data_IF_931765917008
#
_entry.id   IF_931765917008
#
_cell.length_a   1.000
_cell.length_b   1.000
_cell.length_c   1.000
_cell.angle_alpha   90.00
_cell.angle_beta   90.00
_cell.angle_gamma   90.00
#
_symmetry.space_group_name_H-M   'P 1'
#
loop_
_entity.id
_entity.type
_entity.pdbx_description
1 polymer ?
#
# COMPACT_ATOMS: atom_id res chain seq x y z
N UNK A 1 -37.20 30.57 5.95
CA UNK A 1 -36.00 31.25 5.92
C UNK A 1 -34.70 30.87 6.69
N UNK A 2 -35.10 31.53 8.13
CA UNK A 2 -34.13 31.10 9.17
C UNK A 2 -33.45 29.91 9.22
N UNK A 3 -34.79 28.72 9.48
CA UNK A 3 -34.75 27.58 9.82
C UNK A 3 -34.20 26.62 8.29
N UNK A 4 -34.36 26.75 7.50
CA UNK A 4 -34.00 26.21 6.18
C UNK A 4 -32.87 26.58 5.81
N UNK A 5 -32.06 27.74 5.71
CA UNK A 5 -30.81 27.86 5.70
C UNK A 5 -29.67 27.66 7.12
N UNK A 6 -30.47 27.03 8.01
CA UNK A 6 -29.48 26.34 9.04
C UNK A 6 -29.45 24.60 8.85
N UNK A 7 -30.40 24.48 8.14
CA UNK A 7 -30.55 22.94 7.51
C UNK A 7 -29.68 22.82 6.15
N UNK A 8 -29.48 23.77 5.29
CA UNK A 8 -29.01 23.58 4.14
C UNK A 8 -27.36 23.66 4.40
N UNK A 9 -26.84 24.68 5.44
CA UNK A 9 -25.69 24.43 6.25
C UNK A 9 -25.48 23.70 6.79
N UNK A 10 -26.36 22.59 7.44
CA UNK A 10 -26.17 21.34 8.26
C UNK A 10 -25.86 20.33 6.99
N UNK A 11 -26.79 20.49 6.16
CA UNK A 11 -26.74 19.38 5.24
C UNK A 11 -25.15 19.59 4.20
N UNK A 12 -24.75 20.43 3.83
CA UNK A 12 -23.51 20.80 3.44
C UNK A 12 -22.18 20.74 4.49
N UNK A 13 -22.14 21.24 6.03
CA UNK A 13 -21.35 20.37 6.75
C UNK A 13 -21.47 18.58 6.45
N UNK A 14 -22.74 18.34 6.78
CA UNK A 14 -22.63 16.69 6.72
C UNK A 14 -22.18 16.30 4.95
N UNK A 15 -22.45 16.78 4.10
CA UNK A 15 -21.53 16.52 2.84
C UNK A 15 -20.03 16.55 2.75
N UNK A 16 -19.89 17.69 3.39
CA UNK A 16 -17.87 17.59 3.37
C UNK A 16 -17.62 17.11 4.28
N UNK A 17 -18.21 16.64 5.26
CA UNK A 17 -17.73 15.38 6.68
C UNK A 17 -17.52 14.23 5.37
N UNK A 18 -18.54 13.32 4.97
CA UNK A 18 -18.50 12.64 3.81
C UNK A 18 -17.51 12.44 3.05
N UNK A 19 -17.43 13.50 2.55
CA UNK A 19 -16.31 13.95 1.06
C UNK A 19 -15.01 13.39 1.66
N UNK A 20 -14.49 14.14 2.81
CA UNK A 20 -13.59 14.09 3.42
C UNK A 20 -13.08 12.64 3.89
N UNK A 21 -14.05 11.77 4.82
CA UNK A 21 -14.27 10.77 5.28
C UNK A 21 -13.51 9.33 3.69
N UNK A 22 -14.36 9.52 2.54
CA UNK A 22 -14.21 8.72 0.92
C UNK A 22 -12.45 9.29 1.01
N UNK A 23 -12.27 10.35 0.80
CA UNK A 23 -10.84 11.06 0.27
C UNK A 23 -9.90 10.07 1.44
N UNK A 24 -9.96 10.34 2.86
CA UNK A 24 -9.46 9.54 3.61
C UNK A 24 -8.80 7.99 3.31
N UNK A 25 -9.52 7.52 2.77
CA UNK A 25 -9.87 6.03 2.65
C UNK A 25 -8.79 5.42 1.54
N UNK A 26 -8.41 6.19 0.74
CA UNK A 26 -7.82 5.98 -1.06
C UNK A 26 -6.43 5.46 -0.60
N UNK A 27 -5.89 5.31 0.07
CA UNK A 27 -4.31 4.89 0.62
C UNK A 27 -4.16 3.71 1.11
N UNK A 28 -5.15 2.96 1.70
CA UNK A 28 -4.95 1.92 2.24
C UNK A 28 -4.60 0.53 2.12
N UNK A 29 -3.80 1.01 0.59
CA UNK A 29 -3.77 -0.61 -0.27
C UNK A 29 -2.06 -0.73 0.16
N UNK A 30 -1.58 -2.32 0.74
CA UNK A 30 -0.66 -2.61 0.50
C UNK A 30 -0.01 -2.92 -0.86
N UNK A 31 1.39 -2.68 -0.79
CA UNK A 31 2.29 -2.66 -1.59
C UNK A 31 2.82 -3.99 -2.11
N UNK A 32 2.84 -5.06 -3.22
CA UNK A 32 3.02 -6.36 -3.40
C UNK A 32 4.75 -6.20 -3.93
N UNK A 33 5.45 -6.90 -3.44
CA UNK A 33 7.09 -7.23 -3.44
C UNK A 33 7.07 -8.39 -3.85
N UNK A 34 8.28 -8.89 -5.07
CA UNK A 34 8.51 -9.75 -5.27
C UNK A 34 9.89 -10.22 -5.49
N UNK A 35 10.31 -11.50 -4.79
CA UNK A 35 11.84 -11.98 -5.31
C UNK A 35 11.52 -13.37 -5.52
N UNK A 36 12.86 -13.26 -6.96
CA UNK A 36 12.74 -14.29 -7.47
C UNK A 36 14.87 -14.35 -7.54
N UNK A 37 15.18 -15.59 -8.12
CA UNK A 37 16.27 -16.15 -7.93
C UNK A 37 17.37 -15.91 -8.90
N UNK A 38 16.47 -15.20 -10.18
CA UNK A 38 17.34 -14.35 -11.39
C UNK A 38 17.27 -12.83 -11.08
N UNK A 39 16.45 -12.49 -9.99
CA UNK A 39 16.28 -10.98 -9.75
C UNK A 39 17.62 -10.36 -9.51
N UNK A 40 17.28 -8.89 -9.26
CA UNK A 40 18.20 -8.19 -8.41
C UNK A 40 18.01 -7.10 -7.83
N UNK A 41 18.46 -6.76 -6.64
CA UNK A 41 18.19 -6.16 -5.34
C UNK A 41 18.48 -4.83 -5.99
N UNK A 42 18.43 -4.36 -6.98
CA UNK A 42 18.21 -3.01 -7.41
C UNK A 42 17.19 -2.83 -8.03
N UNK A 43 16.82 -3.93 -8.43
CA UNK A 43 15.47 -3.83 -9.30
C UNK A 43 14.24 -2.96 -8.36
N UNK A 44 13.15 -2.81 -8.52
CA UNK A 44 12.23 -2.15 -7.35
C UNK A 44 11.60 -3.02 -7.25
N UNK A 45 11.53 -4.23 -7.42
CA UNK A 45 10.66 -5.48 -6.45
C UNK A 45 9.13 -5.61 -7.30
N UNK A 46 9.17 -4.95 -8.14
CA UNK A 46 7.56 -5.72 -8.92
C UNK A 46 7.90 -7.14 -9.64
N UNK A 47 6.64 -7.37 -9.99
CA UNK A 47 6.77 -8.94 -10.45
C UNK A 47 7.87 -9.21 -12.00
N UNK A 48 8.01 -7.79 -12.51
CA UNK A 48 8.65 -7.76 -13.93
C UNK A 48 10.29 -7.76 -13.80
N UNK A 49 10.44 -7.16 -12.70
CA UNK A 49 11.65 -6.79 -12.03
C UNK A 49 11.91 -7.18 -10.54
N UNK A 50 12.05 -8.12 -10.26
CA UNK A 50 12.33 -8.92 -8.72
C UNK A 50 13.05 -8.22 -7.81
N UNK A 51 13.27 -8.10 -6.61
CA UNK A 51 14.24 -8.51 -5.82
C UNK A 51 15.20 -10.01 -6.11
N UNK A 52 16.22 -9.73 -5.94
CA UNK A 52 17.12 -10.95 -5.45
C UNK A 52 17.32 -12.31 -4.36
N UNK A 53 17.14 -11.25 -3.69
CA UNK A 53 17.41 -11.72 -2.28
C UNK A 53 15.93 -11.34 -1.33
N UNK A 54 16.02 -12.50 -0.09
CA UNK A 54 14.61 -11.72 0.67
C UNK A 54 15.37 -10.90 1.55
N UNK A 55 16.34 -10.62 2.32
CA UNK A 55 17.08 -9.91 3.22
C UNK A 55 16.47 -8.29 2.34
N UNK A 56 16.63 -8.24 1.15
CA UNK A 56 16.21 -7.05 0.51
C UNK A 56 14.86 -6.87 0.43
N UNK A 57 13.61 -7.67 0.35
CA UNK A 57 12.30 -7.29 0.44
C UNK A 57 12.12 -6.99 2.01
N UNK A 58 12.54 -8.15 3.35
CA UNK A 58 12.60 -7.70 4.37
C UNK A 58 12.68 -6.33 4.59
N UNK A 59 13.33 -5.54 4.05
CA UNK A 59 13.88 -3.91 4.12
C UNK A 59 12.89 -3.18 3.53
N UNK A 60 12.44 -3.72 2.48
CA UNK A 60 11.24 -2.77 1.94
C UNK A 60 9.98 -2.65 2.13
N UNK A 61 9.53 -3.65 2.68
CA UNK A 61 8.08 -4.04 2.81
C UNK A 61 7.55 -3.34 3.97
N UNK A 62 6.40 -2.71 3.92
CA UNK A 62 6.07 -2.13 5.73
C UNK A 62 4.67 -2.91 6.07
N UNK A 63 4.13 -2.50 6.81
CA UNK A 63 2.71 -3.15 7.09
C UNK A 63 1.46 -2.90 6.39
N UNK A 64 1.17 -3.63 6.13
CA UNK A 64 0.09 -4.05 5.34
C UNK A 64 0.45 -4.79 3.51
N UNK A 65 2.25 -4.71 3.50
CA UNK A 65 2.53 -4.83 2.10
C UNK A 65 2.41 -6.13 2.15
N UNK A 66 2.80 -7.08 0.74
CA UNK A 66 2.73 -8.45 0.74
C UNK A 66 4.40 -8.53 -0.05
N UNK A 67 4.99 -9.52 0.45
CA UNK A 67 6.21 -10.36 -0.46
C UNK A 67 5.59 -11.75 -0.97
N UNK A 68 5.99 -11.79 -1.90
CA UNK A 68 5.76 -13.12 -2.70
C UNK A 68 7.38 -13.76 -3.29
N UNK A 69 7.78 -14.53 -2.39
CA UNK A 69 8.92 -15.49 -3.01
C UNK A 69 8.70 -16.17 -4.15
N UNK A 70 9.08 -16.08 -5.12
CA UNK A 70 8.75 -17.35 -6.34
C UNK A 70 9.51 -18.23 -6.22
N UNK A 71 9.55 -19.44 -7.00
CA UNK A 71 10.18 -21.16 -7.09
C UNK A 71 11.44 -21.04 -6.75
N UNK A 72 12.48 -21.38 -5.77
CA UNK A 72 13.62 -21.84 -5.86
C UNK A 72 14.09 -22.31 -5.03
N UNK A 73 15.42 -22.11 -4.15
CA UNK A 73 16.08 -22.58 -3.30
C UNK A 73 17.07 -20.90 -2.79
N UNK A 74 16.40 -20.79 -1.77
CA UNK A 74 17.08 -19.36 -1.35
C UNK A 74 17.78 -19.94 0.42
N UNK A 75 19.59 -20.09 -0.09
CA UNK A 75 20.29 -19.89 1.18
C UNK A 75 21.19 -19.04 1.50
N UNK A 76 19.74 -18.57 2.46
CA UNK A 76 20.16 -16.65 3.16
C UNK A 76 19.91 -16.98 4.61
N UNK A 77 20.37 -15.99 5.41
CA UNK A 77 20.64 -15.78 6.83
C UNK A 77 19.93 -14.38 6.89
N UNK A 78 18.35 -14.13 7.41
CA UNK A 78 18.08 -13.27 7.84
C UNK A 78 18.58 -12.67 9.16
N UNK A 79 18.49 -11.16 9.02
CA UNK A 79 19.28 -10.30 9.91
C UNK A 79 17.97 -9.02 9.90
#
# INVERSE_FOLDING_TARGET
>A
VNKENGEMRANLNRKIFTLIIVVSISGLYGTEYYVSFDGNDKNPGTLIKPFRTIQKAVKSVKSGDICYIRGGRYDESIK
#
